data_IF_932908837356
#
_entry.id   IF_932908837356
#
_cell.length_a   1.000
_cell.length_b   1.000
_cell.length_c   1.000
_cell.angle_alpha   90.00
_cell.angle_beta   90.00
_cell.angle_gamma   90.00
#
_symmetry.space_group_name_H-M   'P 1'
#
loop_
_entity.id
_entity.type
_entity.pdbx_description
1 polymer ?
#
# COMPACT_ATOMS: atom_id res chain seq x y z
N UNK A 1 0.58 11.91 19.38
CA UNK A 1 -0.13 12.20 18.43
C UNK A 1 0.56 13.09 16.86
N UNK A 2 0.99 13.91 17.27
CA UNK A 2 1.32 15.28 16.43
C UNK A 2 2.23 14.61 15.45
N UNK A 3 3.42 13.87 15.84
CA UNK A 3 4.78 13.77 15.42
C UNK A 3 4.37 12.32 14.17
N UNK A 4 3.43 11.80 14.70
CA UNK A 4 3.03 10.64 13.59
C UNK A 4 2.14 11.23 12.40
N UNK A 5 1.25 12.20 12.83
CA UNK A 5 0.24 12.86 11.69
C UNK A 5 1.08 13.88 10.92
N UNK A 6 2.28 14.61 11.76
CA UNK A 6 3.16 15.12 11.01
C UNK A 6 4.20 14.63 9.86
N UNK A 7 4.45 13.45 9.99
CA UNK A 7 5.35 12.28 9.30
C UNK A 7 4.57 12.18 7.83
N UNK A 8 3.19 11.75 8.58
CA UNK A 8 2.34 10.88 7.67
C UNK A 8 2.09 12.08 6.32
N UNK A 9 1.95 13.49 6.73
CA UNK A 9 1.95 14.63 5.97
C UNK A 9 2.82 14.47 5.10
N UNK A 10 4.30 15.17 5.67
CA UNK A 10 5.65 15.18 4.93
C UNK A 10 5.50 13.71 4.05
N UNK A 11 5.24 12.89 4.53
CA UNK A 11 5.51 11.61 3.75
C UNK A 11 4.14 11.19 2.09
N UNK A 12 2.74 12.29 2.63
CA UNK A 12 2.17 11.94 1.43
C UNK A 12 2.71 13.18 0.42
N UNK A 13 3.25 14.13 1.03
CA UNK A 13 3.82 15.27 0.13
C UNK A 13 5.48 14.85 -0.66
N UNK A 14 6.09 14.09 -0.28
CA UNK A 14 6.69 13.16 -0.83
C UNK A 14 6.82 12.12 -1.54
N UNK A 15 5.78 11.48 -1.34
CA UNK A 15 4.84 10.59 -2.38
C UNK A 15 4.36 11.28 -3.96
N UNK A 16 3.74 12.72 -3.70
CA UNK A 16 3.59 13.55 -4.57
C UNK A 16 4.40 14.01 -5.57
N UNK A 17 5.79 14.53 -4.97
CA UNK A 17 6.59 14.64 -5.53
C UNK A 17 7.92 13.67 -6.10
N UNK A 18 7.18 12.35 -6.06
CA UNK A 18 7.92 11.23 -6.33
C UNK A 18 8.53 11.41 -8.11
N UNK A 19 9.72 11.20 -8.64
CA UNK A 19 10.24 11.56 -9.15
C UNK A 19 10.02 10.26 -10.61
N UNK A 20 9.68 8.97 -9.92
CA UNK A 20 9.08 7.80 -10.47
C UNK A 20 7.53 7.16 -10.20
N UNK A 21 6.87 6.38 -10.60
CA UNK A 21 5.79 5.72 -10.15
C UNK A 21 6.41 4.62 -9.08
N UNK A 22 5.01 4.85 -7.89
CA UNK A 22 5.16 4.00 -7.07
C UNK A 22 4.80 2.39 -6.80
N UNK A 23 6.18 1.62 -6.71
CA UNK A 23 5.96 0.59 -6.52
C UNK A 23 5.37 0.16 -5.17
N UNK A 24 4.45 -1.03 -5.16
CA UNK A 24 3.59 -1.04 -3.49
C UNK A 24 4.21 -2.92 -3.29
N UNK A 25 4.21 -2.46 -2.31
CA UNK A 25 4.26 -4.54 -2.02
C UNK A 25 3.40 -4.46 -0.45
N UNK A 26 2.44 -6.04 -0.68
CA UNK A 26 2.05 -6.13 0.96
C UNK A 26 2.53 -8.03 1.37
N UNK A 27 2.33 -8.27 2.07
CA UNK A 27 2.01 -9.00 2.70
C UNK A 27 1.58 -9.71 4.10
N UNK A 28 0.32 -10.56 3.79
CA UNK A 28 -0.27 -11.07 5.14
C UNK A 28 0.18 -11.85 5.92
N UNK A 29 0.59 -11.83 7.16
CA UNK A 29 0.85 -12.73 8.28
C UNK A 29 0.11 -13.10 9.73
N UNK A 30 -0.02 -13.89 9.93
CA UNK A 30 -0.29 -13.99 11.29
C UNK A 30 0.85 -13.92 12.33
N UNK A 31 0.07 -12.62 13.28
CA UNK A 31 0.88 -12.49 14.76
C UNK A 31 1.16 -13.53 15.62
N UNK A 32 2.47 -13.20 15.93
CA UNK A 32 1.66 -14.25 17.81
C UNK A 32 0.25 -14.02 18.60
N UNK A 33 -0.01 -12.97 18.35
CA UNK A 33 -1.34 -13.24 18.88
C UNK A 33 -2.03 -13.20 17.61
N UNK A 34 -2.70 -14.43 17.97
CA UNK A 34 -3.81 -14.91 16.49
C UNK A 34 -4.60 -14.05 15.29
N UNK A 35 -3.51 -12.87 14.81
CA UNK A 35 -4.25 -11.72 14.47
C UNK A 35 -3.34 -12.03 13.12
N UNK A 36 -4.60 -12.07 11.70
CA UNK A 36 -3.93 -11.68 10.66
C UNK A 36 -3.29 -10.29 10.45
N UNK A 37 -2.43 -9.96 10.26
CA UNK A 37 -1.99 -8.53 9.92
C UNK A 37 -1.52 -8.71 8.71
N UNK A 38 -1.46 -7.52 8.25
CA UNK A 38 -1.28 -6.89 6.30
C UNK A 38 -0.38 -5.38 6.49
N UNK A 39 0.80 -5.93 6.15
CA UNK A 39 1.69 -5.09 5.95
C UNK A 39 1.69 -4.31 4.36
N UNK A 40 1.81 -3.31 4.23
CA UNK A 40 2.01 -2.44 3.26
C UNK A 40 3.14 -1.52 2.59
N UNK A 41 3.51 -1.66 1.92
CA UNK A 41 5.21 -0.59 1.64
C UNK A 41 4.90 -0.23 0.18
N UNK A 42 5.53 1.37 0.57
CA UNK A 42 5.94 2.23 -1.01
C UNK A 42 7.12 2.19 -0.87
N UNK A 43 7.49 2.20 -2.34
CA UNK A 43 8.89 2.10 -3.09
C UNK A 43 8.96 2.92 -4.12
N UNK A 44 9.71 4.24 -4.20
CA UNK A 44 9.87 5.21 -5.38
C UNK A 44 10.95 5.89 -5.25
N UNK A 45 11.14 6.44 -6.01
CA UNK A 45 12.68 7.57 -6.82
C UNK A 45 12.01 8.71 -6.42
N UNK A 46 12.68 9.26 -4.93
CA UNK A 46 12.47 10.98 -4.69
C UNK A 46 12.80 12.06 -5.94
N UNK A 47 12.63 13.05 -5.94
CA UNK A 47 12.84 14.30 -6.45
C UNK A 47 14.50 14.50 -6.65
N UNK A 48 15.17 13.84 -5.94
CA UNK A 48 16.80 13.93 -5.98
C UNK A 48 17.17 12.61 -6.89
N UNK A 49 16.61 11.54 -7.20
CA UNK A 49 16.85 10.29 -8.30
C UNK A 49 17.03 9.31 -6.98
N UNK A 50 16.97 9.78 -5.68
CA UNK A 50 17.09 8.82 -4.61
C UNK A 50 16.32 7.47 -4.08
N UNK A 51 16.45 6.52 -4.47
CA UNK A 51 15.37 5.16 -4.26
C UNK A 51 14.86 5.31 -2.67
N UNK A 52 13.62 5.71 -2.23
CA UNK A 52 13.15 5.21 -0.74
C UNK A 52 12.23 4.09 -1.12
N UNK A 53 11.85 3.71 0.38
CA UNK A 53 11.35 3.07 0.63
C UNK A 53 10.46 3.03 2.04
N UNK A 54 9.23 2.96 2.19
CA UNK A 54 8.68 3.21 3.74
C UNK A 54 7.59 2.16 4.05
N UNK A 55 7.20 1.85 5.05
CA UNK A 55 5.95 1.31 5.62
C UNK A 55 4.92 1.89 5.54
N UNK A 56 3.63 2.28 4.70
CA UNK A 56 2.68 2.98 4.43
C UNK A 56 1.54 2.75 5.59
N UNK A 57 1.53 1.27 6.18
CA UNK A 57 0.78 0.89 7.47
C UNK A 57 0.68 -0.58 7.71
N UNK A 58 0.63 -0.91 8.91
CA UNK A 58 0.14 -2.26 9.44
C UNK A 58 -1.22 -2.21 9.72
N UNK A 59 -2.43 -3.39 9.06
CA UNK A 59 -3.69 -3.39 9.73
C UNK A 59 -3.96 -4.64 9.84
N UNK A 60 -4.46 -4.47 10.53
CA UNK A 60 -5.64 -6.10 11.12
C UNK A 60 -6.46 -6.26 10.04
N UNK A 61 -6.83 -7.65 9.55
CA UNK A 61 -7.43 -7.69 8.61
C UNK A 61 -9.02 -8.98 9.51
N UNK A 62 -9.28 -8.59 9.57
CA UNK A 62 -10.70 -9.48 9.68
C UNK A 62 -11.89 -9.85 8.65
N UNK A 63 -12.37 -11.56 8.92
CA UNK A 63 -12.94 -11.73 8.23
C UNK A 63 -11.98 -13.02 7.30
N UNK A 64 -12.72 -12.92 5.80
CA UNK A 64 -11.99 -14.03 5.09
C UNK A 64 -10.72 -13.10 4.79
N UNK A 65 -9.59 -14.12 4.45
CA UNK A 65 -8.28 -14.18 3.62
C UNK A 65 -8.46 -13.95 2.13
N UNK A 66 -9.85 -13.31 1.63
CA UNK A 66 -10.35 -13.06 0.34
C UNK A 66 -9.36 -12.14 -0.32
N UNK A 67 -8.29 -12.48 -1.41
CA UNK A 67 -7.84 -11.23 -2.78
C UNK A 67 -8.66 -9.78 -2.37
N UNK A 68 -10.46 -9.64 -2.33
CA UNK A 68 -11.13 -8.84 -2.49
C UNK A 68 -10.57 -7.63 -1.22
N UNK A 69 -10.76 -8.77 0.25
CA UNK A 69 -10.81 -8.30 1.36
C UNK A 69 -8.98 -7.22 1.77
N UNK A 70 -8.24 -8.45 1.32
CA UNK A 70 -7.16 -7.72 1.23
C UNK A 70 -6.54 -6.10 0.24
N UNK A 71 -6.96 -6.49 -0.84
CA UNK A 71 -6.97 -5.36 -2.24
C UNK A 71 -7.97 -3.88 -1.27
N UNK A 72 -8.67 -4.19 -0.53
CA UNK A 72 -9.73 -3.16 -0.06
C UNK A 72 -8.71 -2.88 0.92
N UNK A 73 -7.95 -3.10 1.82
CA UNK A 73 -7.31 -2.98 3.07
C UNK A 73 -6.06 -2.27 2.81
N UNK A 74 -5.57 -2.52 1.72
CA UNK A 74 -4.54 -2.06 0.53
C UNK A 74 -4.75 -0.35 0.01
N UNK A 75 -6.17 -0.72 -0.74
CA UNK A 75 -6.70 0.57 -1.27
C UNK A 75 -6.94 1.49 -0.73
N UNK A 76 -7.79 1.51 1.10
CA UNK A 76 -7.72 2.57 2.13
C UNK A 76 -6.57 2.85 2.41
N UNK A 77 -5.83 1.95 2.45
CA UNK A 77 -4.51 2.36 2.88
C UNK A 77 -3.34 3.49 1.62
N UNK A 78 -3.88 3.57 0.58
CA UNK A 78 -3.29 4.52 -0.54
C UNK A 78 -4.51 5.15 -0.53
N UNK A 79 -5.34 5.47 -0.52
CA UNK A 79 -6.54 6.48 -0.65
C UNK A 79 -5.81 7.38 0.89
N UNK A 80 -5.60 7.03 2.05
CA UNK A 80 -4.77 7.47 2.90
C UNK A 80 -4.01 8.81 2.52
N UNK A 81 -3.13 8.09 1.81
CA UNK A 81 -1.31 8.42 1.52
C UNK A 81 -1.85 9.28 0.14
N UNK A 82 -3.34 9.76 -0.84
CA UNK A 82 -3.67 10.23 -1.80
C UNK A 82 -3.15 9.67 -3.04
N UNK A 83 -2.54 8.21 -2.87
CA UNK A 83 -1.67 7.43 -4.00
C UNK A 83 -3.08 7.08 -4.96
N UNK A 84 -3.13 7.92 -6.28
CA UNK A 84 -3.89 7.43 -7.08
C UNK A 84 -2.99 6.06 -8.24
N UNK A 85 -4.35 5.57 -8.97
CA UNK A 85 -3.98 4.48 -9.82
C UNK A 85 -3.06 4.51 -10.93
N UNK A 86 -2.83 6.06 -11.26
CA UNK A 86 -2.08 7.06 -12.06
C UNK A 86 -0.47 6.83 -11.71
N UNK A 87 -0.48 6.95 -10.85
CA UNK A 87 0.82 6.71 -9.60
C UNK A 87 1.49 5.30 -9.41
N UNK A 88 0.54 4.58 -9.44
CA UNK A 88 1.10 3.14 -9.26
C UNK A 88 1.99 2.48 -10.29
N UNK A 89 2.89 1.96 -10.26
CA UNK A 89 4.29 1.28 -11.18
C UNK A 89 3.62 0.07 -11.09
N UNK A 90 4.24 -0.74 -9.62
CA UNK A 90 4.27 -1.89 -10.14
C UNK A 90 3.54 -2.49 -8.60
N UNK A 91 3.28 -4.15 -8.58
CA UNK A 91 2.95 -4.57 -7.50
C UNK A 91 4.12 -5.66 -7.56
N UNK A 92 5.31 -5.47 -6.26
CA UNK A 92 5.70 -6.93 -6.17
C UNK A 92 5.43 -7.66 -4.80
N UNK A 93 4.87 -8.89 -4.99
CA UNK A 93 4.18 -9.78 -3.83
C UNK A 93 4.70 -10.85 -4.21
N UNK A 94 4.65 -12.00 -3.29
CA UNK A 94 4.93 -13.29 -3.20
C UNK A 94 3.73 -13.81 -4.30
N UNK A 95 3.93 -15.15 -4.33
CA UNK A 95 3.20 -16.62 -5.18
C UNK A 95 2.18 -16.82 -4.76
N UNK A 96 1.28 -15.92 -3.91
CA UNK A 96 -0.13 -16.45 -3.43
C UNK A 96 -1.12 -15.96 -3.86
N UNK A 97 -1.98 -16.66 -4.51
CA UNK A 97 -3.47 -16.59 -5.69
C UNK A 97 -4.37 -15.63 -4.88
N UNK A 98 -4.57 -15.55 -3.92
CA UNK A 98 -5.00 -13.58 -3.22
C UNK A 98 -4.44 -13.11 -3.83
N UNK A 99 -3.33 -12.71 -3.92
CA UNK A 99 -2.56 -11.65 -4.33
C UNK A 99 -3.12 -11.49 -5.50
N UNK A 100 -3.07 -12.04 -6.66
CA UNK A 100 -3.33 -11.51 -7.83
C UNK A 100 -5.14 -11.44 -8.05
N UNK A 101 -5.49 -11.70 -7.32
CA UNK A 101 -7.11 -11.37 -7.05
C UNK A 101 -7.31 -9.67 -6.39
N UNK A 102 -6.54 -9.63 -5.21
CA UNK A 102 -6.22 -8.33 -4.62
C UNK A 102 -5.62 -7.02 -5.63
N UNK A 103 -4.67 -7.70 -6.40
CA UNK A 103 -3.98 -6.36 -7.45
C UNK A 103 -5.38 -6.18 -8.43
N UNK A 104 -5.80 -7.38 -8.89
CA UNK A 104 -7.16 -6.77 -9.88
C UNK A 104 -8.29 -6.11 -9.21
N UNK A 105 -8.51 -6.41 -8.15
CA UNK A 105 -9.50 -5.72 -7.49
C UNK A 105 -9.37 -4.23 -6.97
N UNK A 106 -7.74 -3.65 -6.34
CA UNK A 106 -7.10 -2.46 -6.52
C UNK A 106 -7.44 -2.09 -8.05
N UNK A 107 -7.18 -2.07 -8.84
CA UNK A 107 -6.48 -1.84 -10.09
C UNK A 107 -8.32 -1.55 -11.14
N UNK A 108 -9.20 -2.78 -10.49
CA UNK A 108 -10.44 -2.21 -11.50
C UNK A 108 -10.74 -1.01 -10.39
N UNK A 109 -10.73 -0.75 -8.95
CA UNK A 109 -11.41 0.28 -8.12
C UNK A 109 -10.43 1.35 -8.30
N UNK A 110 -9.67 1.63 -8.90
CA UNK A 110 -9.00 2.84 -9.10
C UNK A 110 -8.75 2.96 -10.50
N UNK A 111 -9.15 2.69 -11.06
CA UNK A 111 -9.94 3.02 -12.95
C UNK A 111 -11.13 4.06 -12.56
N UNK A 112 -11.89 4.06 -11.90
CA UNK A 112 -13.20 4.76 -11.83
C UNK A 112 -13.59 5.76 -10.86
N UNK A 113 -12.32 6.73 -10.37
CA UNK A 113 -11.88 7.64 -9.64
C UNK A 113 -11.49 8.50 -10.41
#
# INVERSE_FOLDING_TARGET
MDAFLSKKQQLKEDLQRSRSRISISFDLWTSPNPYAILGVVAMWIDATGKRRSTVLGMRRVHGEHSGENLGSTVLELLTEYDIGGDQIGYFMLDNASSNDTAVEFILRSSAHG
#
